data_IF_073835847537
#
_entry.id   IF_073835847537
#
_cell.length_a   1.000
_cell.length_b   1.000
_cell.length_c   1.000
_cell.angle_alpha   90.00
_cell.angle_beta   90.00
_cell.angle_gamma   90.00
#
_symmetry.space_group_name_H-M   'P 1'
#
loop_
_entity.id
_entity.type
_entity.pdbx_description
1 polymer ?
#
# COMPACT_ATOMS: atom_id res chain seq x y z
N UNK A 1 62.47 6.88 25.55
CA UNK A 1 62.03 5.97 25.26
C UNK A 1 60.24 6.20 24.63
N UNK A 2 59.73 5.18 23.81
CA UNK A 2 58.94 5.64 22.69
C UNK A 2 57.55 5.05 23.46
N UNK A 3 56.84 5.43 23.88
CA UNK A 3 55.01 4.61 24.29
C UNK A 3 54.50 4.17 23.02
N UNK A 4 54.75 3.12 22.90
CA UNK A 4 54.02 2.30 22.24
C UNK A 4 51.96 2.49 22.43
N UNK A 5 51.26 2.72 21.37
CA UNK A 5 49.96 2.93 21.27
C UNK A 5 49.61 1.22 21.12
N UNK A 6 48.58 0.93 22.28
CA UNK A 6 48.21 -0.68 21.84
C UNK A 6 47.44 -0.41 20.56
N UNK A 7 47.37 -1.60 20.20
CA UNK A 7 46.50 -2.08 18.27
C UNK A 7 45.04 -1.54 19.75
N UNK A 8 43.92 -1.16 18.50
CA UNK A 8 42.84 -0.89 18.81
C UNK A 8 41.73 -2.48 18.34
N UNK A 9 41.08 -2.68 19.80
CA UNK A 9 40.14 -4.01 19.20
C UNK A 9 39.28 -3.97 18.29
N UNK A 10 39.09 -5.22 17.21
CA UNK A 10 37.62 -5.35 16.36
C UNK A 10 36.59 -3.94 16.55
N UNK A 11 36.22 -4.12 17.85
CA UNK A 11 34.71 -3.85 18.86
C UNK A 11 34.85 -2.33 18.59
N UNK A 12 36.21 -1.55 18.90
CA UNK A 12 35.96 -0.02 18.60
C UNK A 12 36.16 0.28 17.05
N UNK A 13 36.26 -0.65 15.99
CA UNK A 13 35.72 -0.05 14.99
C UNK A 13 34.70 0.89 14.19
N UNK A 14 35.14 1.96 14.57
CA UNK A 14 34.17 2.93 14.06
C UNK A 14 33.09 2.78 12.82
N UNK A 15 31.57 2.96 12.74
CA UNK A 15 31.28 2.62 11.25
C UNK A 15 31.32 3.61 10.87
N UNK A 16 31.93 3.32 9.57
CA UNK A 16 32.48 3.83 8.06
C UNK A 16 30.99 4.80 7.76
N UNK A 17 29.78 4.74 8.10
CA UNK A 17 28.48 5.05 7.39
C UNK A 17 27.57 5.18 8.56
N UNK A 18 27.07 6.40 8.63
CA UNK A 18 25.89 6.66 10.07
C UNK A 18 24.50 6.86 9.17
N UNK A 19 23.89 5.60 9.07
CA UNK A 19 22.09 5.53 8.32
C UNK A 19 21.57 6.70 9.26
N UNK A 20 21.31 7.70 8.81
CA UNK A 20 20.65 8.38 9.17
C UNK A 20 18.86 8.24 8.29
N UNK A 21 17.98 8.23 9.16
CA UNK A 21 16.60 7.63 9.73
C UNK A 21 15.95 9.16 8.93
N UNK A 22 15.64 9.54 7.79
CA UNK A 22 15.08 10.82 7.71
C UNK A 22 13.07 10.58 7.61
N UNK A 23 13.04 10.82 8.96
CA UNK A 23 11.41 11.32 8.55
C UNK A 23 10.88 11.99 7.52
N UNK A 24 9.90 11.40 6.81
CA UNK A 24 9.11 12.44 5.88
C UNK A 24 7.72 12.17 6.18
N UNK A 25 7.09 13.69 6.24
CA UNK A 25 6.24 13.79 6.86
C UNK A 25 4.90 13.47 6.38
N UNK A 26 5.07 12.79 4.92
CA UNK A 26 4.47 11.87 3.81
C UNK A 26 4.84 10.73 3.40
N UNK A 27 4.80 10.04 3.67
CA UNK A 27 5.30 8.65 2.81
C UNK A 27 4.62 8.29 1.42
N UNK A 28 3.37 8.82 1.02
CA UNK A 28 2.81 8.79 0.00
C UNK A 28 2.42 10.09 -0.28
N UNK A 29 2.79 10.74 -1.53
CA UNK A 29 2.36 11.92 -1.89
C UNK A 29 1.37 11.74 -3.43
N UNK A 30 0.52 12.21 -2.66
CA UNK A 30 -1.17 12.05 -3.55
C UNK A 30 -0.77 13.11 -4.60
N UNK A 31 -0.45 14.32 -4.75
CA UNK A 31 0.19 15.03 -5.29
C UNK A 31 0.56 14.50 -6.99
N UNK A 32 0.91 13.29 -6.85
CA UNK A 32 1.32 13.08 -7.94
C UNK A 32 0.84 11.45 -8.13
N UNK A 33 0.30 11.98 -10.06
CA UNK A 33 -0.95 10.76 -10.94
C UNK A 33 0.38 9.34 -10.63
N UNK A 34 1.43 9.84 -10.57
CA UNK A 34 2.10 8.10 -10.58
C UNK A 34 2.05 7.42 -9.16
N UNK A 35 1.22 7.79 -8.09
CA UNK A 35 1.03 7.51 -6.71
C UNK A 35 0.23 6.65 -6.82
N UNK A 36 -1.24 7.35 -7.26
CA UNK A 36 -2.46 6.52 -7.88
C UNK A 36 -2.55 5.63 -8.57
N UNK A 37 -1.78 5.33 -9.77
CA UNK A 37 -1.30 4.45 -10.68
C UNK A 37 -0.64 3.46 -9.92
N UNK A 38 0.28 3.52 -9.23
CA UNK A 38 0.67 2.41 -7.82
C UNK A 38 0.23 2.29 -7.18
N UNK A 39 -0.56 2.80 -6.03
CA UNK A 39 -1.66 2.21 -5.20
C UNK A 39 -2.86 1.14 -6.50
N UNK A 40 -3.80 1.78 -7.56
CA UNK A 40 -4.48 1.03 -8.04
C UNK A 40 -3.70 -0.49 -8.92
N UNK A 41 -2.07 -0.65 -8.83
CA UNK A 41 -1.61 -1.83 -9.59
C UNK A 41 -0.99 -2.34 -7.76
N UNK A 42 -0.96 -1.95 -6.95
CA UNK A 42 -1.09 -2.99 -5.63
C UNK A 42 -1.86 -3.50 -5.12
N UNK A 43 -3.30 -2.40 -5.35
CA UNK A 43 -4.51 -3.32 -4.78
C UNK A 43 -4.87 -4.68 -5.81
N UNK A 44 -4.60 -4.21 -7.37
CA UNK A 44 -4.74 -5.28 -8.03
C UNK A 44 -3.83 -6.28 -7.46
N UNK A 45 -2.71 -6.68 -7.40
CA UNK A 45 -1.96 -7.55 -6.77
C UNK A 45 -2.56 -8.44 -5.41
N UNK A 46 -2.66 -7.49 -4.59
CA UNK A 46 -3.39 -7.75 -3.44
C UNK A 46 -4.59 -9.07 -3.66
N UNK A 47 -5.36 -7.88 -4.55
CA UNK A 47 -6.72 -8.78 -4.88
C UNK A 47 -6.48 -10.03 -5.81
N UNK A 48 -5.12 -10.15 -6.47
CA UNK A 48 -5.28 -11.48 -7.11
C UNK A 48 -4.96 -12.75 -5.94
N UNK A 49 -3.61 -11.98 -4.80
CA UNK A 49 -3.32 -13.09 -4.32
C UNK A 49 -4.46 -13.44 -3.14
N UNK A 50 -5.05 -12.68 -3.12
CA UNK A 50 -6.71 -12.84 -2.26
C UNK A 50 -7.42 -13.80 -2.78
N UNK A 51 -7.38 -14.07 -3.90
CA UNK A 51 -7.90 -14.76 -4.64
C UNK A 51 -7.58 -16.09 -5.12
N UNK A 52 -6.00 -16.08 -5.25
CA UNK A 52 -5.03 -17.82 -4.86
C UNK A 52 -5.44 -18.08 -3.89
N UNK A 53 -5.38 -17.01 -2.36
CA UNK A 53 -5.57 -17.94 -1.63
C UNK A 53 -6.32 -18.17 -1.00
N UNK A 54 -7.97 -17.51 -1.25
CA UNK A 54 -8.99 -18.69 -0.65
C UNK A 54 -9.68 -19.68 -1.90
N UNK A 55 -8.93 -19.50 -3.01
CA UNK A 55 -9.00 -21.18 -3.89
C UNK A 55 -7.86 -21.90 -3.56
N UNK A 56 -7.37 -21.95 -2.49
CA UNK A 56 -5.98 -23.20 -2.20
C UNK A 56 -5.62 -23.25 -3.56
N UNK A 57 -5.32 -22.59 -4.31
CA UNK A 57 -4.75 -23.04 -5.71
C UNK A 57 -3.13 -22.96 -6.23
N UNK A 58 -2.58 -24.12 -5.47
CA UNK A 58 -1.83 -24.87 -6.37
C UNK A 58 -2.31 -25.66 -7.28
N UNK A 59 -2.87 -24.51 -8.24
CA UNK A 59 -3.90 -25.29 -9.73
C UNK A 59 -2.98 -26.19 -10.84
N UNK A 60 -2.46 -28.09 -9.97
CA UNK A 60 -2.24 -28.58 -11.34
C UNK A 60 -0.93 -27.66 -11.80
N UNK A 61 -0.26 -27.16 -10.74
CA UNK A 61 1.08 -26.00 -11.08
C UNK A 61 1.62 -25.41 -12.51
N UNK A 62 0.27 -24.73 -12.43
CA UNK A 62 -0.38 -23.66 -13.36
C UNK A 62 -0.12 -22.34 -12.78
N UNK A 63 1.24 -21.71 -13.01
CA UNK A 63 1.52 -20.38 -12.39
C UNK A 63 0.42 -19.18 -13.11
N UNK A 64 -0.17 -18.63 -12.13
CA UNK A 64 -0.63 -17.46 -12.67
C UNK A 64 0.31 -16.17 -13.70
N UNK A 65 -0.41 -15.55 -14.75
CA UNK A 65 0.15 -14.85 -15.45
C UNK A 65 1.11 -13.37 -14.33
N UNK A 66 2.31 -13.89 -15.19
CA UNK A 66 3.40 -12.69 -14.51
C UNK A 66 2.88 -11.40 -14.59
N UNK A 67 1.80 -10.98 -15.68
CA UNK A 67 1.06 -9.14 -15.43
C UNK A 67 -0.25 -9.69 -14.74
N UNK A 68 -0.84 -8.26 -14.62
CA UNK A 68 -1.69 -7.66 -14.34
C UNK A 68 -2.68 -7.73 -15.87
N UNK A 69 -3.51 -8.02 -15.61
CA UNK A 69 -5.03 -8.09 -16.88
C UNK A 69 -5.57 -6.71 -16.36
N UNK A 70 -6.04 -5.84 -17.88
CA UNK A 70 -7.08 -5.07 -17.59
C UNK A 70 -8.59 -4.55 -16.36
N UNK A 71 -8.58 -5.58 -16.57
CA UNK A 71 -10.04 -6.21 -15.72
C UNK A 71 -9.28 -5.99 -14.53
N UNK A 72 -8.49 -6.57 -14.19
CA UNK A 72 -7.98 -6.58 -12.28
C UNK A 72 -7.48 -4.94 -11.84
N UNK A 73 -7.17 -4.17 -13.38
CA UNK A 73 -7.00 -2.71 -12.80
C UNK A 73 -8.39 -1.60 -12.37
N UNK A 74 -9.67 -2.19 -13.02
CA UNK A 74 -10.47 -1.69 -13.06
C UNK A 74 -10.95 -2.04 -11.76
N UNK A 75 -10.90 -3.97 -11.73
CA UNK A 75 -11.41 -3.82 -10.33
C UNK A 75 -10.75 -3.41 -8.77
N UNK A 76 -9.67 -3.00 -9.05
CA UNK A 76 -8.46 -2.41 -8.21
C UNK A 76 -9.15 -0.88 -7.69
N UNK A 77 -9.47 -0.13 -9.39
CA UNK A 77 -10.09 1.65 -9.35
C UNK A 77 -11.11 1.04 -8.20
N UNK A 78 -12.29 0.29 -8.95
CA UNK A 78 -13.32 -0.03 -8.01
C UNK A 78 -13.28 0.03 -6.70
N UNK A 79 -12.37 -1.18 -6.13
CA UNK A 79 -12.55 -1.19 -5.18
C UNK A 79 -11.95 -0.28 -3.42
N UNK A 80 -10.81 0.95 -4.82
CA UNK A 80 -10.11 1.92 -4.16
C UNK A 80 -11.19 3.23 -4.06
N UNK A 81 -12.46 3.24 -4.84
CA UNK A 81 -13.50 4.17 -5.03
C UNK A 81 -14.42 3.37 -4.06
N UNK A 82 -14.98 2.34 -3.30
CA UNK A 82 -15.55 1.71 -3.11
C UNK A 82 -14.86 2.31 -1.53
N UNK A 83 -13.46 2.38 -1.22
CA UNK A 83 -12.83 2.09 0.28
C UNK A 83 -13.20 3.75 0.48
N UNK A 84 -12.61 4.55 -0.14
CA UNK A 84 -12.72 5.76 -0.34
C UNK A 84 -14.49 6.24 0.01
N UNK A 85 -15.47 5.89 -0.74
CA UNK A 85 -16.55 5.85 -0.51
C UNK A 85 -17.14 5.34 1.10
N UNK A 86 -16.96 4.64 1.53
CA UNK A 86 -17.09 4.05 2.58
C UNK A 86 -16.48 4.62 4.01
N UNK A 87 -14.94 5.42 3.44
CA UNK A 87 -14.49 6.32 4.57
C UNK A 87 -15.25 7.29 4.46
N UNK A 88 -15.63 8.38 3.06
CA UNK A 88 -15.66 9.38 3.52
C UNK A 88 -17.30 9.65 3.49
N UNK A 89 -18.41 8.52 3.03
CA UNK A 89 -19.69 8.87 2.58
C UNK A 89 -20.48 7.82 3.62
N UNK A 90 -19.79 7.71 4.92
CA UNK A 90 -20.32 6.50 5.89
C UNK A 90 -21.82 6.29 6.58
N UNK A 91 -22.38 7.48 6.85
CA UNK A 91 -23.25 7.68 7.07
C UNK A 91 -24.44 8.08 6.10
N UNK A 92 -24.34 8.53 4.84
CA UNK A 92 -24.73 8.41 3.62
C UNK A 92 -25.02 7.19 3.19
N UNK A 93 -24.06 6.39 3.23
CA UNK A 93 -24.00 5.16 2.69
C UNK A 93 -24.95 3.72 3.92
N UNK A 94 -24.81 4.68 5.04
CA UNK A 94 -25.88 3.62 6.17
C UNK A 94 -27.47 4.33 5.86
N UNK A 95 -27.62 5.36 5.71
CA UNK A 95 -29.07 5.98 5.47
C UNK A 95 -29.49 5.36 3.84
N UNK A 96 -28.56 5.69 2.94
CA UNK A 96 -29.58 4.69 1.44
C UNK A 96 -29.42 3.06 2.04
N UNK A 97 -28.49 2.19 2.35
CA UNK A 97 -28.98 1.44 2.71
C UNK A 97 -30.18 0.91 3.51
N UNK A 98 -30.56 1.68 4.65
CA UNK A 98 -31.97 1.93 5.51
C UNK A 98 -32.96 2.53 4.61
N UNK A 99 -32.82 2.62 3.25
CA UNK A 99 -34.09 3.48 2.35
C UNK A 99 -34.41 4.78 2.91
N UNK A 100 -33.34 5.09 3.70
CA UNK A 100 -33.62 7.01 4.18
C UNK A 100 -33.84 7.98 3.12
N UNK A 101 -33.87 8.81 3.25
CA UNK A 101 -33.88 9.75 2.28
C UNK A 101 -32.55 10.56 2.64
N UNK A 102 -31.30 10.95 1.55
CA UNK A 102 -30.90 11.84 1.66
C UNK A 102 -31.00 12.91 1.54
N UNK A 103 -29.74 14.32 2.60
CA UNK A 103 -29.37 15.26 2.17
C UNK A 103 -29.63 15.75 0.60
N UNK A 104 -30.23 16.95 0.52
CA UNK A 104 -30.49 17.47 -1.35
C UNK A 104 -28.80 18.39 -1.54
N UNK A 105 -28.57 18.24 -0.67
CA UNK A 105 -27.22 19.05 -0.88
C UNK A 105 -26.04 18.40 0.17
N UNK A 106 -24.89 18.04 -0.31
CA UNK A 106 -24.08 17.24 0.45
C UNK A 106 -22.96 18.73 1.06
N UNK A 107 -21.98 18.39 1.99
CA UNK A 107 -21.21 19.58 2.71
C UNK A 107 -19.78 19.71 2.54
N UNK A 108 -19.38 19.01 0.73
CA UNK A 108 -18.23 19.30 0.15
C UNK A 108 -18.19 20.50 -0.29
#
# INVERSE_FOLDING_TARGET
MAIKRPAMLPEEMQPAHLLCTRTKDTVIDFSRFSTYTKLQRIVAWVVRAMHLFRLHHNINGVLPPQQLSVLEYEKAEHIISELVQQEHFADEIADLSASRQLAKRSTL
#
